data_IF_265788382609
#
_entry.id   IF_265788382609
#
_cell.length_a   1.000
_cell.length_b   1.000
_cell.length_c   1.000
_cell.angle_alpha   90.00
_cell.angle_beta   90.00
_cell.angle_gamma   90.00
#
_symmetry.space_group_name_H-M   'P 1'
#
loop_
_entity.id
_entity.type
_entity.pdbx_description
1 polymer ?
#
# COMPACT_ATOMS: atom_id res chain seq x y z
N UNK A 1 -11.23 -14.21 -23.76
CA UNK A 1 -12.73 -14.96 -22.86
C UNK A 1 -11.73 -14.84 -21.26
N UNK A 2 -11.93 -13.61 -20.47
CA UNK A 2 -11.66 -13.48 -18.99
C UNK A 2 -12.24 -15.22 -18.58
N UNK A 3 -11.56 -16.15 -18.03
CA UNK A 3 -12.31 -16.59 -17.04
C UNK A 3 -13.18 -16.05 -16.21
N UNK A 4 -13.94 -16.50 -15.32
CA UNK A 4 -14.77 -15.93 -14.46
C UNK A 4 -14.06 -15.66 -13.34
N UNK A 5 -13.86 -14.96 -12.25
CA UNK A 5 -13.67 -14.70 -10.99
C UNK A 5 -14.05 -15.93 -10.36
N UNK A 6 -13.32 -16.78 -9.72
CA UNK A 6 -13.54 -17.88 -8.74
C UNK A 6 -13.70 -16.92 -7.05
N UNK A 7 -15.08 -17.50 -6.84
CA UNK A 7 -15.26 -17.17 -5.29
C UNK A 7 -14.56 -17.87 -4.56
N UNK A 8 -14.33 -17.25 -3.38
CA UNK A 8 -13.31 -17.46 -1.97
C UNK A 8 -13.88 -18.88 -1.51
N UNK A 9 -14.93 -19.14 -1.65
CA UNK A 9 -14.90 -21.04 -1.68
C UNK A 9 -14.17 -21.98 -2.43
N UNK A 10 -14.17 -21.56 -3.75
CA UNK A 10 -13.48 -22.13 -4.85
C UNK A 10 -12.57 -22.63 -5.17
N UNK A 11 -11.61 -21.33 -4.64
CA UNK A 11 -10.18 -20.85 -4.32
C UNK A 11 -10.01 -21.48 -3.10
N UNK A 12 -10.25 -21.79 -1.95
CA UNK A 12 -10.12 -22.45 -0.85
C UNK A 12 -9.91 -23.81 -1.19
N UNK A 13 -10.96 -24.21 -2.08
CA UNK A 13 -11.28 -25.56 -2.29
C UNK A 13 -9.99 -26.53 -3.10
N UNK A 14 -9.88 -25.43 -4.19
CA UNK A 14 -8.92 -25.74 -5.54
C UNK A 14 -7.53 -26.03 -4.39
N UNK A 15 -7.07 -24.88 -3.44
CA UNK A 15 -5.71 -24.71 -2.92
C UNK A 15 -6.14 -25.83 -2.01
N UNK A 16 -7.13 -26.63 -1.42
CA UNK A 16 -6.69 -27.83 -0.94
C UNK A 16 -6.72 -28.85 -1.34
N UNK A 17 -7.24 -28.88 -2.62
CA UNK A 17 -6.97 -29.96 -3.52
C UNK A 17 -5.45 -30.15 -4.31
N UNK A 18 -5.09 -29.37 -3.97
CA UNK A 18 -3.63 -29.44 -4.39
C UNK A 18 -2.73 -30.23 -3.62
N UNK A 19 -2.12 -31.21 -4.19
CA UNK A 19 -1.45 -32.17 -3.05
C UNK A 19 -0.14 -31.88 -3.35
N UNK A 20 0.66 -30.65 -4.31
CA UNK A 20 1.59 -30.42 -4.38
C UNK A 20 2.21 -29.10 -3.37
N UNK A 21 1.12 -28.60 -3.14
CA UNK A 21 1.44 -27.72 -2.34
C UNK A 21 1.10 -27.68 -0.51
N UNK A 22 1.98 -27.23 0.38
CA UNK A 22 1.86 -27.80 1.48
C UNK A 22 2.05 -26.10 2.56
N UNK A 23 1.48 -25.86 3.48
CA UNK A 23 2.23 -24.91 4.25
C UNK A 23 1.68 -24.67 5.77
N UNK A 24 1.59 -23.19 6.37
CA UNK A 24 1.31 -23.09 7.49
C UNK A 24 0.65 -21.63 7.39
N UNK A 25 -0.42 -21.63 8.19
CA UNK A 25 -1.24 -20.22 8.24
C UNK A 25 -1.20 -19.80 9.87
N UNK A 26 -0.34 -18.41 10.09
CA UNK A 26 -0.07 -17.94 11.56
C UNK A 26 -1.24 -16.66 11.44
N UNK A 27 -1.45 -15.93 11.75
CA UNK A 27 -2.65 -15.17 12.70
C UNK A 27 -2.85 -14.33 13.66
N UNK A 28 -2.38 -12.95 13.16
CA UNK A 28 -2.60 -12.01 14.82
C UNK A 28 -3.77 -11.34 14.52
N UNK A 29 -4.39 -10.73 15.77
CA UNK A 29 -4.75 -9.50 16.52
C UNK A 29 -6.51 -9.64 14.88
N UNK A 30 -6.55 -10.16 14.62
CA UNK A 30 -8.11 -10.85 13.47
C UNK A 30 -8.75 -11.81 13.26
N UNK A 31 -8.37 -12.95 14.15
CA UNK A 31 -8.99 -13.96 14.74
C UNK A 31 -8.14 -14.95 13.36
N UNK A 32 -8.61 -16.13 13.09
CA UNK A 32 -7.99 -17.31 12.78
C UNK A 32 -8.97 -17.24 11.11
N UNK A 33 -9.06 -16.21 10.39
CA UNK A 33 -10.55 -15.90 9.38
C UNK A 33 -9.87 -16.61 8.41
N UNK A 34 -8.46 -16.79 8.13
CA UNK A 34 -7.87 -17.39 6.40
C UNK A 34 -8.00 -18.68 6.74
N UNK A 35 -7.00 -19.12 7.42
CA UNK A 35 -7.25 -20.53 7.61
C UNK A 35 -8.40 -20.86 7.74
N UNK A 36 -9.78 -20.46 8.96
CA UNK A 36 -11.05 -21.15 9.00
C UNK A 36 -11.59 -21.52 7.36
N UNK A 37 -11.16 -20.79 6.13
CA UNK A 37 -11.84 -20.41 4.84
C UNK A 37 -11.18 -22.30 5.08
N UNK A 38 -9.85 -22.45 4.91
CA UNK A 38 -9.63 -23.73 4.86
C UNK A 38 -10.04 -24.81 5.00
N UNK A 39 -10.64 -24.53 6.32
CA UNK A 39 -10.87 -25.47 7.24
C UNK A 39 -12.08 -26.14 7.02
N UNK A 40 -13.23 -24.77 6.12
CA UNK A 40 -14.38 -25.00 5.86
C UNK A 40 -14.88 -25.82 4.75
N UNK A 41 -14.04 -25.78 3.87
CA UNK A 41 -14.53 -26.31 2.37
C UNK A 41 -13.70 -27.71 2.67
N UNK A 42 -13.16 -28.09 3.35
CA UNK A 42 -12.55 -29.13 3.39
C UNK A 42 -11.16 -29.92 2.89
N UNK A 43 -10.78 -31.07 3.14
CA UNK A 43 -9.41 -31.16 1.92
C UNK A 43 -7.85 -30.57 3.01
N UNK A 44 -8.41 -29.83 3.86
CA UNK A 44 -7.25 -29.27 4.94
C UNK A 44 -6.18 -29.99 5.06
N UNK A 45 -6.87 -30.68 5.59
CA UNK A 45 -5.19 -32.28 5.63
C UNK A 45 -4.27 -32.40 4.63
N UNK A 46 -4.28 -32.39 3.20
CA UNK A 46 -3.64 -32.14 2.68
C UNK A 46 -3.21 -31.37 2.24
N UNK A 47 -3.32 -29.89 2.37
CA UNK A 47 -2.55 -28.40 2.08
C UNK A 47 -1.96 -27.54 3.37
N UNK A 48 -2.74 -27.93 4.62
CA UNK A 48 -2.45 -27.08 5.65
C UNK A 48 -1.51 -28.08 6.94
N UNK A 49 -0.37 -27.54 7.37
CA UNK A 49 0.67 -28.51 7.63
C UNK A 49 0.05 -28.03 9.82
N UNK A 50 -0.22 -26.51 10.02
CA UNK A 50 0.01 -25.85 11.24
C UNK A 50 -0.95 -24.63 10.69
N UNK A 51 -1.73 -24.28 11.78
CA UNK A 51 -3.03 -22.96 12.08
C UNK A 51 -2.14 -22.19 13.45
N UNK A 52 -1.47 -21.03 13.33
CA UNK A 52 -1.43 -20.52 14.37
C UNK A 52 -2.05 -19.30 15.22
N UNK A 53 -2.38 -18.90 15.93
CA UNK A 53 -2.40 -17.23 16.72
C UNK A 53 -1.85 -17.30 18.20
N UNK A 54 -0.78 -15.92 17.79
CA UNK A 54 -0.43 -15.46 19.51
C UNK A 54 -0.70 -14.34 19.97
N UNK A 55 -1.67 -14.06 20.91
CA UNK A 55 -2.87 -13.39 20.92
C UNK A 55 -1.75 -11.98 21.96
N UNK A 56 -1.09 -12.72 22.90
CA UNK A 56 -0.62 -12.24 23.78
C UNK A 56 1.01 -11.21 23.37
N UNK A 57 1.37 -10.35 23.94
CA UNK A 57 2.41 -9.88 23.96
C UNK A 57 3.52 -10.73 24.10
N UNK A 58 3.56 -11.69 25.27
CA UNK A 58 4.16 -11.80 25.68
C UNK A 58 4.51 -13.56 24.89
N UNK A 59 3.48 -14.15 24.74
CA UNK A 59 3.84 -15.13 23.68
C UNK A 59 4.13 -15.09 21.93
N UNK A 60 3.49 -13.63 21.50
CA UNK A 60 4.39 -13.54 20.15
C UNK A 60 5.72 -12.88 20.54
N UNK A 61 6.31 -12.42 21.55
CA UNK A 61 7.47 -12.04 22.03
C UNK A 61 8.22 -13.17 21.93
N UNK A 62 7.97 -14.64 22.50
CA UNK A 62 9.12 -15.65 22.71
C UNK A 62 8.66 -16.63 21.63
N UNK A 63 7.69 -16.36 20.55
CA UNK A 63 7.84 -17.27 19.63
C UNK A 63 8.42 -16.37 18.28
N UNK A 64 8.42 -15.62 18.06
CA UNK A 64 8.75 -14.69 16.93
C UNK A 64 9.87 -12.89 17.15
N UNK A 65 10.11 -13.01 18.25
CA UNK A 65 11.16 -12.28 19.00
C UNK A 65 10.62 -10.83 19.25
N UNK A 66 11.40 -9.77 19.86
CA UNK A 66 10.46 -8.76 19.87
C UNK A 66 10.54 -7.01 18.77
N UNK A 67 9.72 -6.96 18.65
CA UNK A 67 9.46 -5.63 18.32
C UNK A 67 9.48 -4.36 18.43
N UNK A 68 9.62 -3.28 17.73
CA UNK A 68 9.19 -1.74 17.85
C UNK A 68 7.87 -1.40 18.16
N UNK A 69 6.81 -2.24 17.17
CA UNK A 69 5.64 -2.12 16.81
C UNK A 69 5.06 -3.52 16.51
N UNK A 70 3.98 -4.07 16.50
CA UNK A 70 3.49 -5.20 17.13
C UNK A 70 2.51 -5.53 15.24
N UNK A 71 1.77 -4.07 15.20
CA UNK A 71 1.07 -4.06 13.58
C UNK A 71 2.41 -3.65 12.87
N UNK A 72 3.49 -3.95 12.04
CA UNK A 72 4.08 -3.96 11.48
C UNK A 72 4.76 -4.60 10.61
N UNK A 73 5.60 -4.17 9.24
CA UNK A 73 6.57 -5.24 8.49
C UNK A 73 7.27 -5.84 9.01
N UNK A 74 8.03 -5.56 10.44
CA UNK A 74 9.17 -6.35 11.02
C UNK A 74 8.30 -7.13 11.60
N UNK A 75 7.00 -7.69 12.52
CA UNK A 75 6.86 -8.61 12.87
C UNK A 75 6.32 -9.59 11.84
N UNK A 76 5.55 -8.77 10.54
CA UNK A 76 5.40 -9.69 9.83
C UNK A 76 5.91 -10.68 9.47
N UNK A 77 7.00 -10.03 8.92
CA UNK A 77 9.04 -10.83 8.22
C UNK A 77 9.32 -11.84 8.98
N UNK A 78 9.18 -11.68 10.58
CA UNK A 78 9.50 -11.89 11.35
C UNK A 78 8.41 -13.47 11.54
N UNK A 79 7.51 -13.18 11.47
CA UNK A 79 6.17 -14.15 11.79
C UNK A 79 6.80 -15.37 10.43
N UNK A 80 6.82 -14.76 9.08
CA UNK A 80 6.83 -15.33 7.91
C UNK A 80 8.29 -16.88 7.95
N UNK A 81 9.35 -15.72 8.36
CA UNK A 81 10.54 -16.41 8.54
C UNK A 81 10.82 -17.88 9.59
N UNK A 82 9.90 -17.47 11.05
CA UNK A 82 10.10 -18.32 11.62
C UNK A 82 8.91 -19.69 11.10
N UNK A 83 7.38 -19.14 10.76
CA UNK A 83 6.27 -20.30 10.44
C UNK A 83 7.27 -21.21 9.33
N UNK A 84 7.68 -20.65 8.22
CA UNK A 84 8.02 -21.38 7.10
C UNK A 84 9.61 -22.04 7.90
N UNK A 85 10.48 -21.76 8.55
CA UNK A 85 11.41 -22.13 8.84
C UNK A 85 11.22 -23.95 10.25
N UNK A 86 9.88 -23.23 10.47
CA UNK A 86 9.89 -24.76 11.44
C UNK A 86 8.88 -25.46 10.28
N UNK A 87 7.91 -24.94 9.22
CA UNK A 87 8.37 -26.19 8.68
C UNK A 87 8.99 -26.68 7.57
N UNK A 88 10.21 -26.32 7.37
CA UNK A 88 11.07 -26.75 6.05
C UNK A 88 11.94 -27.84 7.91
N UNK A 89 12.50 -27.27 8.72
CA UNK A 89 12.34 -28.12 9.44
C UNK A 89 12.12 -29.44 9.60
N UNK A 90 10.67 -29.36 10.10
CA UNK A 90 10.02 -30.61 10.50
C UNK A 90 9.66 -31.63 9.33
N UNK A 91 9.19 -31.14 7.57
CA UNK A 91 8.54 -31.40 7.28
C UNK A 91 9.53 -31.71 5.84
N UNK A 92 10.61 -30.91 5.57
CA UNK A 92 11.67 -30.55 4.71
C UNK A 92 11.49 -31.91 3.89
N UNK A 93 12.51 -33.19 4.91
CA UNK A 93 12.98 -34.37 4.43
C UNK A 93 11.82 -35.17 3.59
N UNK A 94 10.72 -35.42 4.36
CA UNK A 94 9.51 -36.28 4.13
C UNK A 94 8.69 -35.79 3.02
N UNK A 95 8.80 -34.08 2.79
CA UNK A 95 7.56 -34.11 1.42
C UNK A 95 8.18 -32.76 0.46
N UNK A 96 9.52 -32.36 0.91
CA UNK A 96 10.19 -31.37 0.15
C UNK A 96 10.50 -31.46 -0.98
N UNK A 97 10.69 -32.61 -1.18
CA UNK A 97 10.93 -33.08 -2.63
C UNK A 97 9.63 -33.70 -3.58
N UNK A 98 8.56 -33.31 -2.83
CA UNK A 98 7.41 -33.53 -4.11
C UNK A 98 6.32 -32.63 -3.98
N UNK A 99 6.59 -31.57 -2.56
CA UNK A 99 5.74 -30.03 -2.28
C UNK A 99 6.61 -29.17 -2.47
N UNK A 100 5.71 -27.91 -2.82
CA UNK A 100 6.00 -26.07 -2.69
C UNK A 100 5.67 -26.34 -1.04
N UNK A 101 6.30 -25.75 -0.47
CA UNK A 101 5.96 -25.14 0.82
C UNK A 101 5.33 -23.13 0.96
N UNK A 102 4.68 -23.13 1.46
CA UNK A 102 4.63 -21.65 2.21
C UNK A 102 3.88 -22.11 3.33
N UNK A 103 4.46 -20.34 3.76
CA UNK A 103 3.59 -19.78 5.34
C UNK A 103 3.15 -18.11 4.64
N UNK A 104 2.23 -18.29 5.66
CA UNK A 104 0.94 -16.79 4.90
C UNK A 104 1.34 -16.63 6.54
N UNK A 105 1.17 -15.17 6.66
CA UNK A 105 1.15 -14.22 8.02
C UNK A 105 0.21 -13.34 7.57
N UNK A 106 -0.29 -12.73 9.23
CA UNK A 106 -0.92 -11.65 9.25
C UNK A 106 -0.54 -10.80 10.66
N UNK A 107 -0.30 -9.66 10.65
CA UNK A 107 -0.32 -8.91 11.93
C UNK A 107 -1.31 -7.87 11.97
N UNK A 108 -2.47 -7.53 12.37
CA UNK A 108 -3.47 -6.51 12.21
C UNK A 108 -4.00 -5.95 13.61
N UNK A 109 -4.47 -4.44 13.54
CA UNK A 109 -5.35 -4.21 14.27
C UNK A 109 -6.86 -4.14 13.90
N UNK A 110 -7.89 -4.97 14.01
CA UNK A 110 -9.14 -4.32 13.66
C UNK A 110 -9.91 -3.32 14.28
N UNK A 111 -11.46 -2.52 13.58
CA UNK A 111 -11.78 -1.83 14.39
C UNK A 111 -11.89 -1.41 16.22
N UNK A 112 -11.16 -0.37 16.22
CA UNK A 112 -11.07 -0.49 17.73
C UNK A 112 -12.92 0.52 18.20
N UNK A 113 -13.57 -0.14 19.47
CA UNK A 113 -14.67 0.86 19.70
C UNK A 113 -14.31 1.61 20.31
N UNK A 114 -13.07 1.82 21.63
CA UNK A 114 -12.69 2.46 22.32
C UNK A 114 -12.13 3.51 21.81
N UNK A 115 -11.29 3.76 20.67
CA UNK A 115 -10.62 4.97 20.37
C UNK A 115 -11.17 4.89 19.06
N UNK A 116 -12.45 4.38 18.20
CA UNK A 116 -13.10 4.56 16.98
C UNK A 116 -12.32 4.78 16.17
N UNK A 117 -10.97 4.21 16.33
CA UNK A 117 -9.71 3.73 14.94
C UNK A 117 -10.15 2.79 14.28
N UNK A 118 -9.93 2.94 12.89
CA UNK A 118 -10.22 2.47 11.69
C UNK A 118 -9.49 1.16 11.94
N UNK A 119 -9.80 -0.06 11.41
CA UNK A 119 -8.22 -1.13 11.25
C UNK A 119 -7.29 -1.23 10.44
N UNK A 120 -6.13 -1.54 10.50
CA UNK A 120 -5.05 -1.63 9.26
C UNK A 120 -3.98 -3.04 9.88
N UNK A 121 -3.62 -3.42 8.90
CA UNK A 121 -1.92 -4.01 9.05
C UNK A 121 -1.41 -4.41 7.92
N UNK A 122 -0.77 -5.30 8.53
CA UNK A 122 0.44 -6.13 7.37
C UNK A 122 -0.06 -7.45 7.25
N UNK A 123 -0.42 -8.16 6.17
CA UNK A 123 -0.33 -9.53 5.22
C UNK A 123 0.81 -9.81 4.47
N UNK A 124 0.89 -10.95 4.63
CA UNK A 124 2.08 -11.70 3.50
C UNK A 124 2.10 -13.17 3.30
N UNK A 125 3.04 -13.90 2.37
CA UNK A 125 3.52 -15.10 2.20
C UNK A 125 4.74 -15.10 1.05
N UNK A 126 5.48 -15.93 1.98
CA UNK A 126 6.66 -16.97 1.95
C UNK A 126 6.42 -18.21 0.84
N UNK A 127 6.55 -18.13 -0.25
CA UNK A 127 6.25 -19.43 -1.19
C UNK A 127 7.33 -19.63 -2.00
N UNK A 128 7.18 -21.41 -2.29
CA UNK A 128 7.99 -21.80 -3.30
C UNK A 128 7.31 -22.30 -5.09
N UNK A 129 7.66 -21.74 -5.93
CA UNK A 129 7.30 -22.07 -6.85
C UNK A 129 7.54 -23.35 -7.45
N UNK A 130 8.92 -23.30 -7.34
CA UNK A 130 9.44 -25.67 -7.18
C UNK A 130 9.89 -26.06 -6.02
N UNK A 131 9.45 -27.46 -5.30
CA UNK A 131 10.22 -27.70 -4.81
C UNK A 131 11.99 -27.57 -4.31
N UNK A 132 11.96 -27.60 -3.07
CA UNK A 132 13.21 -26.86 -2.72
C UNK A 132 14.13 -25.48 -3.49
N UNK A 133 12.89 -24.99 -4.09
CA UNK A 133 13.23 -23.54 -4.81
C UNK A 133 13.52 -22.09 -3.46
N UNK A 134 14.33 -21.40 -3.71
CA UNK A 134 14.43 -20.77 -2.50
C UNK A 134 12.90 -19.36 -2.85
N UNK A 135 12.66 -18.84 -1.87
CA UNK A 135 11.38 -18.59 -1.75
C UNK A 135 11.08 -17.24 -2.48
N UNK A 136 9.78 -17.19 -2.64
CA UNK A 136 9.31 -15.81 -2.95
C UNK A 136 8.31 -15.51 -2.20
N UNK A 137 8.20 -13.49 -2.00
CA UNK A 137 7.41 -12.84 -1.19
C UNK A 137 6.57 -12.14 -1.51
N UNK A 138 5.47 -12.10 -1.05
CA UNK A 138 4.54 -10.75 -1.28
C UNK A 138 4.11 -10.24 -0.28
N UNK A 139 4.51 -9.32 0.46
CA UNK A 139 4.10 -8.41 1.53
C UNK A 139 3.02 -7.36 1.26
N UNK A 140 2.45 -6.80 2.12
CA UNK A 140 0.86 -6.05 1.71
C UNK A 140 0.42 -5.67 3.00
N UNK A 141 0.32 -3.68 2.85
CA UNK A 141 -0.52 -3.12 3.91
C UNK A 141 -2.17 -3.11 3.61
N UNK A 142 -2.60 -3.28 4.26
CA UNK A 142 -4.66 -2.80 3.90
C UNK A 142 -4.57 -1.54 5.26
N UNK A 143 -5.48 -0.74 4.51
CA UNK A 143 -6.65 -0.26 5.32
C UNK A 143 -8.15 -0.52 5.07
N UNK A 144 -8.20 -0.60 6.58
CA UNK A 144 -9.84 -1.41 7.11
C UNK A 144 -11.03 -0.64 7.11
N UNK A 145 -11.81 -0.60 6.47
CA UNK A 145 -12.89 0.39 6.13
C UNK A 145 -14.26 -0.13 6.93
N UNK A 146 -14.26 -1.27 7.70
CA UNK A 146 -15.17 -1.73 8.20
C UNK A 146 -15.64 -1.15 9.69
N UNK A 147 -16.83 -1.26 10.07
CA UNK A 147 -17.20 -0.42 11.18
C UNK A 147 -17.53 -1.29 12.64
N UNK A 148 -16.69 -2.29 12.23
CA UNK A 148 -17.08 -3.52 13.52
C UNK A 148 -15.89 -4.58 13.29
N UNK A 149 -15.28 -4.88 13.94
CA UNK A 149 -14.37 -5.88 14.61
C UNK A 149 -14.63 -7.34 13.62
N UNK A 150 -15.59 -8.24 13.62
CA UNK A 150 -16.22 -9.16 13.04
C UNK A 150 -16.33 -8.27 11.25
N UNK A 151 -16.59 -7.48 11.05
CA UNK A 151 -16.75 -7.42 9.91
C UNK A 151 -15.22 -7.17 8.96
N UNK A 152 -14.30 -6.57 9.82
CA UNK A 152 -12.81 -6.75 9.60
C UNK A 152 -11.82 -8.13 9.43
N UNK A 153 -12.48 -8.76 10.32
CA UNK A 153 -12.28 -10.27 10.50
C UNK A 153 -12.73 -10.97 9.21
N UNK A 154 -13.77 -10.57 8.99
CA UNK A 154 -14.69 -11.65 7.75
C UNK A 154 -13.23 -11.17 6.61
N UNK A 155 -13.45 -9.62 6.55
CA UNK A 155 -12.68 -9.18 4.87
C UNK A 155 -11.41 -9.64 4.69
N UNK A 156 -10.28 -9.97 5.82
CA UNK A 156 -9.41 -10.14 6.18
C UNK A 156 -9.35 -11.48 5.91
N UNK A 157 -10.20 -12.45 5.86
CA UNK A 157 -10.20 -13.90 5.92
C UNK A 157 -10.21 -14.12 4.58
N UNK A 158 -11.16 -13.57 3.38
CA UNK A 158 -10.88 -13.23 2.20
C UNK A 158 -10.18 -13.25 1.80
N UNK A 159 -9.50 -11.96 1.92
CA UNK A 159 -8.23 -11.10 0.93
C UNK A 159 -7.04 -12.14 1.28
N UNK A 160 -7.25 -12.92 2.56
CA UNK A 160 -6.25 -13.83 3.02
C UNK A 160 -6.06 -15.15 1.98
N UNK A 161 -7.03 -15.52 1.64
CA UNK A 161 -7.49 -16.63 0.51
C UNK A 161 -7.24 -16.68 -0.88
N UNK A 162 -7.43 -15.31 -1.09
CA UNK A 162 -6.98 -14.32 -2.25
C UNK A 162 -4.93 -13.73 -2.53
N UNK A 163 -4.66 -13.92 -1.43
CA UNK A 163 -3.33 -13.46 -1.20
C UNK A 163 -2.92 -15.36 -1.61
N UNK A 164 -3.05 -16.12 -0.91
CA UNK A 164 -2.74 -17.81 -1.00
C UNK A 164 -2.80 -17.94 -2.21
N UNK A 165 -3.77 -18.14 -3.03
CA UNK A 165 -4.32 -18.20 -4.23
C UNK A 165 -3.60 -17.25 -4.98
N UNK A 166 -3.61 -16.65 -5.25
CA UNK A 166 -2.67 -15.26 -6.38
C UNK A 166 -1.44 -15.41 -6.48
N UNK A 167 -0.92 -16.05 -5.09
CA UNK A 167 1.02 -16.57 -4.85
C UNK A 167 0.92 -17.35 -5.67
N UNK A 168 0.35 -18.54 -5.74
CA UNK A 168 0.18 -19.79 -6.18
C UNK A 168 0.05 -20.10 -7.46
N UNK A 169 -1.65 -19.34 -8.15
CA UNK A 169 -1.87 -19.81 -9.22
C UNK A 169 -1.48 -18.34 -10.26
N UNK A 170 -1.20 -16.99 -9.77
CA UNK A 170 -1.53 -16.38 -10.98
C UNK A 170 0.15 -15.27 -10.29
N UNK A 171 0.96 -16.18 -9.75
CA UNK A 171 2.35 -15.31 -9.94
C UNK A 171 3.07 -14.79 -11.14
N UNK A 172 2.66 -15.53 -12.26
CA UNK A 172 3.35 -15.29 -13.50
C UNK A 172 2.65 -13.60 -14.38
N UNK A 173 1.40 -13.50 -13.58
CA UNK A 173 0.67 -12.34 -14.15
C UNK A 173 0.54 -11.60 -12.83
N UNK A 174 1.55 -10.30 -12.74
CA UNK A 174 1.49 -9.78 -11.59
C UNK A 174 0.42 -8.49 -11.64
N UNK A 175 -0.27 -8.89 -12.69
CA UNK A 175 -1.42 -7.33 -12.50
C UNK A 175 -2.84 -8.03 -12.66
N UNK A 176 -3.20 -9.44 -13.15
CA UNK A 176 -3.82 -10.08 -12.48
C UNK A 176 -3.53 -10.96 -10.78
N UNK A 177 -2.95 -11.27 -10.66
CA UNK A 177 -2.60 -11.22 -9.45
C UNK A 177 -3.36 -10.18 -8.39
N UNK A 178 -3.11 -8.90 -8.78
CA UNK A 178 -3.08 -7.57 -7.79
C UNK A 178 -4.78 -7.59 -8.00
N UNK A 179 -5.64 -7.86 -9.16
CA UNK A 179 -6.87 -7.38 -9.64
C UNK A 179 -7.87 -8.67 -8.91
N UNK A 180 -7.00 -9.90 -8.59
CA UNK A 180 -7.50 -11.29 -8.00
C UNK A 180 -7.74 -10.85 -6.54
N UNK A 181 -6.86 -10.03 -5.82
CA UNK A 181 -7.04 -9.83 -4.31
C UNK A 181 -7.94 -9.44 -4.03
N UNK A 182 -8.98 -8.75 -4.76
CA UNK A 182 -10.54 -8.23 -4.48
C UNK A 182 -11.34 -9.11 -5.02
N UNK A 183 -11.21 -10.53 -5.18
CA UNK A 183 -12.34 -10.91 -5.75
C UNK A 183 -13.51 -11.45 -4.60
N UNK A 184 -14.33 -10.97 -4.50
CA UNK A 184 -15.11 -11.43 -3.20
C UNK A 184 -15.65 -10.28 -2.09
N UNK A 185 -15.02 -9.07 -2.73
CA UNK A 185 -14.02 -7.79 -2.06
C UNK A 185 -14.90 -6.64 -2.65
N UNK A 186 -14.54 -5.44 -1.93
CA UNK A 186 -15.43 -4.34 -2.20
C UNK A 186 -13.93 -3.30 -1.33
N UNK A 187 -13.41 -2.38 -2.35
CA UNK A 187 -13.14 -0.80 -1.63
C UNK A 187 -13.67 -0.31 -0.75
N UNK A 188 -14.83 -0.61 -0.67
CA UNK A 188 -15.94 0.18 0.61
C UNK A 188 -15.43 -0.71 1.87
N UNK A 189 -15.12 -1.84 2.08
CA UNK A 189 -14.48 -2.85 2.76
C UNK A 189 -13.13 -2.69 3.30
N UNK A 190 -11.63 -2.57 2.25
CA UNK A 190 -10.97 -2.18 2.73
C UNK A 190 -10.14 -2.08 1.71
N UNK A 191 -8.77 -1.29 1.40
CA UNK A 191 -8.05 -0.49 0.82
C UNK A 191 -6.23 -1.23 0.90
N UNK A 192 -5.81 -1.58 -0.49
CA UNK A 192 -4.95 -2.41 -0.31
C UNK A 192 -3.46 -1.09 -0.70
N UNK A 193 -3.39 -0.84 0.00
CA UNK A 193 -2.54 0.78 -0.02
C UNK A 193 -0.72 0.77 -0.12
N UNK A 194 -0.46 -0.86 -0.11
CA UNK A 194 1.08 -0.86 0.06
C UNK A 194 1.08 -2.21 -0.93
N UNK A 195 2.02 -2.56 -1.33
CA UNK A 195 1.93 -4.47 -1.99
C UNK A 195 3.84 -4.32 -2.00
N UNK A 196 4.44 -5.11 -2.44
CA UNK A 196 5.83 -5.69 -2.38
C UNK A 196 6.08 -7.05 -2.74
N UNK A 197 6.79 -7.24 -4.00
CA UNK A 197 6.93 -8.60 -4.78
C UNK A 197 8.52 -8.64 -4.23
N UNK A 198 8.97 -9.98 -3.92
CA UNK A 198 10.23 -10.29 -3.82
C UNK A 198 11.24 -11.70 -4.29
N UNK A 199 11.68 -12.40 -4.16
CA UNK A 199 12.12 -13.33 -4.58
C UNK A 199 12.12 -13.54 -6.23
N UNK A 200 12.42 -14.99 -6.38
CA UNK A 200 12.93 -15.71 -7.67
C UNK A 200 11.27 -15.71 -8.74
N UNK A 201 10.20 -15.78 -8.05
CA UNK A 201 9.28 -15.27 -9.01
C UNK A 201 8.57 -14.19 -9.25
N UNK A 202 9.42 -12.87 -9.11
CA UNK A 202 9.38 -11.32 -9.41
C UNK A 202 10.88 -11.04 -9.37
N UNK A 203 11.69 -11.82 -10.19
CA UNK A 203 12.64 -10.87 -10.82
C UNK A 203 12.59 -10.05 -11.71
N UNK A 204 11.14 -10.24 -12.41
CA UNK A 204 10.78 -9.34 -13.35
C UNK A 204 9.51 -8.35 -13.01
N UNK A 205 9.49 -7.69 -11.54
CA UNK A 205 8.88 -6.92 -11.20
C UNK A 205 9.19 -6.32 -10.80
N UNK A 206 8.90 -4.97 -11.37
CA UNK A 206 9.71 -3.52 -11.43
C UNK A 206 7.87 -3.06 -9.90
N UNK A 207 8.53 -3.36 -8.69
CA UNK A 207 7.55 -2.88 -7.49
C UNK A 207 6.59 -1.64 -7.65
N UNK A 208 7.65 -0.92 -8.33
CA UNK A 208 7.08 0.82 -8.46
C UNK A 208 6.32 0.85 -9.52
N UNK A 209 6.14 0.13 -10.50
CA UNK A 209 4.94 -0.45 -11.52
C UNK A 209 4.00 -0.82 -10.67
N UNK A 210 3.75 -1.74 -9.69
CA UNK A 210 2.80 -2.53 -9.25
C UNK A 210 1.83 -1.26 -8.12
N UNK A 211 3.32 -0.52 -7.34
CA UNK A 211 2.27 0.70 -6.86
C UNK A 211 1.38 1.39 -8.26
N UNK A 212 1.81 1.84 -9.17
CA UNK A 212 1.02 2.60 -9.44
C UNK A 212 -0.36 1.78 -10.35
N UNK A 213 -0.09 0.50 -10.73
CA UNK A 213 -1.48 -0.58 -11.05
C UNK A 213 -2.18 -0.30 -9.29
N UNK A 214 -1.85 -0.19 -8.40
CA UNK A 214 -2.75 -0.19 -7.28
C UNK A 214 -3.59 1.07 -7.20
N UNK A 215 -3.14 2.45 -7.97
CA UNK A 215 -3.70 3.56 -7.73
C UNK A 215 -4.94 3.34 -8.93
N UNK A 216 -3.77 3.05 -10.13
CA UNK A 216 -4.72 2.91 -11.55
C UNK A 216 -6.17 1.46 -11.16
N UNK A 217 -5.88 0.85 -10.44
CA UNK A 217 -6.74 0.06 -10.73
C UNK A 217 -7.91 0.14 -9.35
N UNK A 218 -7.58 1.51 -8.48
CA UNK A 218 -8.52 1.95 -7.56
C UNK A 218 -8.53 1.03 -6.50
N UNK A 219 -7.29 0.61 -5.76
CA UNK A 219 -7.24 -0.64 -4.72
C UNK A 219 -6.39 0.54 -3.72
N UNK A 220 -5.92 1.29 -4.04
CA UNK A 220 -5.95 3.08 -3.18
C UNK A 220 -5.61 4.33 -3.79
N UNK A 221 -6.22 5.19 -3.24
CA UNK A 221 -5.94 6.72 -3.94
C UNK A 221 -4.74 7.32 -4.37
N UNK A 222 -3.51 6.87 -3.08
CA UNK A 222 -2.04 6.94 -3.46
C UNK A 222 -0.98 5.95 -3.18
N UNK A 223 0.20 6.31 -3.40
CA UNK A 223 0.93 5.25 -3.48
C UNK A 223 2.49 6.36 -2.85
N UNK A 224 3.42 5.90 -2.34
CA UNK A 224 4.56 6.89 -2.01
C UNK A 224 5.86 5.80 -2.09
N UNK A 225 6.63 6.85 -2.82
CA UNK A 225 8.33 5.96 -2.55
C UNK A 225 8.98 7.24 -1.93
N UNK A 226 10.84 6.45 -1.40
CA UNK A 226 11.48 7.19 -0.98
C UNK A 226 12.40 7.97 -2.29
N UNK A 227 13.36 8.40 -1.78
CA UNK A 227 14.66 8.80 -2.94
C UNK A 227 15.61 7.50 -3.30
N UNK A 228 15.46 6.64 -2.44
CA UNK A 228 16.41 5.55 -2.90
C UNK A 228 15.29 4.26 -3.78
N UNK A 229 13.90 4.89 -3.91
CA UNK A 229 13.07 3.75 -5.07
C UNK A 229 12.40 3.42 -4.14
N UNK A 230 12.45 2.79 -2.72
CA UNK A 230 11.61 1.97 -2.29
C UNK A 230 10.35 2.32 -2.40
N UNK A 231 9.51 1.66 -2.14
CA UNK A 231 8.26 1.73 -1.71
C UNK A 231 7.97 1.68 -0.21
N UNK A 232 7.44 3.06 0.38
CA UNK A 232 6.60 3.20 1.55
C UNK A 232 5.26 3.21 2.13
N UNK A 233 5.01 2.63 3.09
CA UNK A 233 3.00 2.33 3.35
C UNK A 233 3.15 4.15 3.72
N UNK A 234 2.30 4.66 2.85
CA UNK A 234 2.49 6.42 3.48
C UNK A 234 1.81 6.98 5.01
N UNK A 235 0.95 5.94 5.73
CA UNK A 235 0.94 6.31 7.31
C UNK A 235 2.15 5.90 8.25
N UNK A 236 2.82 5.59 8.19
CA UNK A 236 4.08 5.06 8.66
C UNK A 236 5.30 6.51 8.09
N UNK A 237 5.39 6.64 7.20
CA UNK A 237 6.64 7.09 6.86
C UNK A 237 6.46 9.14 6.80
N UNK A 238 4.69 9.10 6.50
CA UNK A 238 4.27 10.43 6.50
C UNK A 238 4.12 11.01 8.67
N UNK A 239 4.07 9.52 9.39
CA UNK A 239 3.79 9.42 10.93
C UNK A 239 4.58 10.91 12.07
N UNK A 240 4.36 11.82 11.44
CA UNK A 240 4.85 13.05 12.96
C UNK A 240 5.64 13.44 11.90
N UNK A 241 5.89 13.92 10.82
CA UNK A 241 6.48 14.50 9.67
C UNK A 241 6.15 15.69 9.10
N UNK A 242 6.48 17.17 9.05
CA UNK A 242 5.70 17.91 8.50
C UNK A 242 5.81 17.78 6.84
N UNK A 243 4.86 18.15 6.00
CA UNK A 243 4.62 17.42 4.94
C UNK A 243 4.96 18.87 3.53
N UNK A 244 6.10 18.98 3.14
CA UNK A 244 5.99 19.74 1.92
C UNK A 244 5.77 19.06 0.42
N UNK A 245 4.34 19.33 -0.51
CA UNK A 245 4.41 18.66 -1.60
C UNK A 245 4.16 19.66 -2.97
N UNK A 246 5.33 19.59 -3.70
CA UNK A 246 5.01 20.03 -5.39
C UNK A 246 4.29 18.84 -6.29
N UNK A 247 3.12 19.67 -6.68
CA UNK A 247 2.55 18.93 -7.51
C UNK A 247 2.82 18.91 -9.14
N UNK A 248 3.52 18.21 -9.75
CA UNK A 248 3.92 18.95 -11.45
C UNK A 248 3.73 17.09 -12.44
N UNK A 249 4.04 17.58 -13.59
CA UNK A 249 3.63 16.57 -14.53
C UNK A 249 5.44 16.07 -14.28
N UNK A 250 6.44 16.69 -13.89
CA UNK A 250 7.71 15.98 -14.16
C UNK A 250 8.09 15.60 -15.66
N UNK A 251 7.33 16.31 -16.53
CA UNK A 251 7.56 15.73 -17.75
C UNK A 251 8.63 16.42 -18.57
N UNK A 252 9.97 16.38 -18.58
CA UNK A 252 10.76 15.88 -17.51
C UNK A 252 10.71 16.32 -16.25
N UNK A 253 11.07 16.28 -15.07
CA UNK A 253 11.50 17.12 -14.16
C UNK A 253 12.97 17.81 -14.57
N UNK A 254 12.28 19.39 -14.31
CA UNK A 254 13.19 20.66 -14.44
C UNK A 254 13.95 21.28 -13.67
N UNK A 255 15.33 22.23 -14.04
CA UNK A 255 15.44 23.35 -12.50
C UNK A 255 14.51 23.85 -11.97
N UNK A 256 13.32 24.56 -13.00
CA UNK A 256 12.66 25.16 -12.09
C UNK A 256 11.53 24.27 -10.96
N UNK A 257 11.37 23.17 -11.07
CA UNK A 257 10.81 22.20 -10.27
C UNK A 257 11.69 22.37 -8.86
N UNK A 258 13.10 21.85 -8.83
CA UNK A 258 14.27 22.23 -7.88
C UNK A 258 14.13 23.37 -7.49
N UNK A 259 14.13 24.23 -8.06
CA UNK A 259 14.28 25.68 -7.12
C UNK A 259 12.87 26.41 -6.39
N UNK A 260 11.67 25.80 -7.08
CA UNK A 260 10.23 25.77 -6.46
C UNK A 260 10.39 25.11 -5.37
N UNK A 261 10.78 23.76 -5.28
CA UNK A 261 10.32 22.90 -4.25
C UNK A 261 11.78 23.71 -2.95
N UNK A 262 12.91 23.97 -3.53
CA UNK A 262 13.93 24.24 -2.41
C UNK A 262 13.20 25.61 -2.08
N UNK A 263 13.24 26.51 -2.40
CA UNK A 263 12.45 28.25 -2.11
C UNK A 263 11.63 27.91 -1.08
N UNK A 264 10.58 26.91 -1.06
CA UNK A 264 8.91 26.67 -0.93
C UNK A 264 9.54 25.77 0.40
N UNK A 265 10.54 25.10 0.41
CA UNK A 265 11.31 24.24 1.60
C UNK A 265 11.93 25.38 2.81
N UNK A 266 12.70 26.24 2.27
CA UNK A 266 13.29 27.51 2.85
C UNK A 266 12.04 28.15 4.04
N UNK A 267 11.48 28.54 3.03
CA UNK A 267 9.90 29.30 3.41
C UNK A 267 9.00 28.72 4.19
N UNK A 268 9.07 27.20 4.39
CA UNK A 268 8.02 26.48 5.19
C UNK A 268 9.11 26.58 6.26
N UNK A 269 10.09 26.24 6.60
CA UNK A 269 10.87 26.39 7.78
C UNK A 269 11.09 27.19 8.21
N UNK A 270 11.29 28.60 7.45
CA UNK A 270 11.53 29.86 8.13
C UNK A 270 10.18 30.99 8.93
N UNK A 271 9.29 30.61 8.06
CA UNK A 271 7.73 31.00 8.45
C UNK A 271 6.52 29.99 9.20
N UNK A 272 6.76 28.83 9.52
CA UNK A 272 6.21 28.37 10.94
C UNK A 272 6.57 27.46 11.73
N UNK A 273 6.67 28.00 12.84
CA UNK A 273 7.17 27.74 14.11
C UNK A 273 7.01 26.18 14.39
N UNK A 274 6.22 25.91 13.79
CA UNK A 274 5.83 23.99 14.33
C UNK A 274 6.75 23.48 13.16
N UNK A 275 7.41 23.53 12.36
CA UNK A 275 8.03 23.38 11.60
C UNK A 275 9.60 22.84 12.07
N UNK A 276 9.88 21.58 12.31
CA UNK A 276 11.22 20.96 11.98
C UNK A 276 11.98 20.96 10.99
N UNK A 277 13.14 21.35 10.64
CA UNK A 277 13.86 20.69 9.37
C UNK A 277 13.86 19.58 8.78
N UNK A 278 14.60 19.00 10.16
CA UNK A 278 15.06 17.40 10.38
C UNK A 278 13.85 16.77 10.39
N UNK A 279 12.63 16.89 10.30
CA UNK A 279 11.37 15.89 10.26
C UNK A 279 10.47 16.58 9.00
N UNK A 280 11.00 17.31 7.83
CA UNK A 280 10.26 17.84 7.17
C UNK A 280 10.10 16.63 5.67
N UNK A 281 9.07 15.77 5.45
CA UNK A 281 9.48 15.14 4.25
C UNK A 281 8.30 15.73 2.86
N UNK A 282 9.89 16.01 2.15
CA UNK A 282 9.25 16.52 0.66
C UNK A 282 8.73 15.82 -0.20
N UNK A 283 7.72 16.20 -0.54
CA UNK A 283 7.52 14.91 -1.64
C UNK A 283 6.70 15.33 -3.38
N UNK A 284 7.75 15.19 -4.17
CA UNK A 284 6.73 15.24 -5.56
C UNK A 284 6.06 14.62 -6.47
N UNK A 285 4.71 15.17 -6.31
CA UNK A 285 3.71 14.42 -6.45
C UNK A 285 3.21 14.28 -7.82
N UNK A 286 2.68 13.24 -8.41
CA UNK A 286 2.05 13.40 -9.94
C UNK A 286 0.79 12.73 -9.46
N UNK A 287 -0.18 13.22 -10.67
CA UNK A 287 -1.40 12.38 -10.24
C UNK A 287 -1.25 11.78 -11.91
N UNK A 288 -2.48 10.44 -11.35
CA UNK A 288 -2.47 9.53 -12.75
C UNK A 288 -3.05 10.11 -13.66
N UNK A 289 -4.12 11.61 -13.68
CA UNK A 289 -4.71 12.40 -14.80
C UNK A 289 -3.21 12.81 -15.82
N UNK A 290 -2.01 13.51 -14.99
CA UNK A 290 -1.19 14.00 -15.87
C UNK A 290 -0.10 12.63 -16.63
N UNK A 291 -0.33 11.49 -16.26
CA UNK A 291 -0.08 10.39 -16.90
C UNK A 291 -0.48 9.78 -17.89
N UNK A 292 -2.03 9.82 -18.03
CA UNK A 292 -2.93 9.64 -19.07
C UNK A 292 -2.76 10.54 -20.31
N UNK A 293 -1.96 10.26 -21.82
CA UNK A 293 -2.68 10.65 -23.33
C UNK A 293 -3.97 9.45 -23.24
N UNK A 294 -4.85 10.06 -23.19
CA UNK A 294 -6.48 9.56 -23.27
C UNK A 294 -6.79 8.57 -22.42
N UNK A 295 -6.86 7.33 -22.82
CA UNK A 295 -7.36 5.97 -21.85
C UNK A 295 -6.19 5.41 -20.95
N UNK A 296 -5.26 5.54 -21.99
CA UNK A 296 -3.84 4.79 -21.67
C UNK A 296 -2.61 5.50 -20.79
N UNK A 297 -1.96 4.70 -20.06
CA UNK A 297 -0.89 5.68 -18.92
C UNK A 297 0.42 4.87 -20.05
N UNK A 298 1.29 5.96 -20.33
CA UNK A 298 2.73 5.76 -20.57
C UNK A 298 3.09 4.83 -19.39
N UNK A 299 3.83 3.63 -19.04
CA UNK A 299 4.10 2.96 -17.81
C UNK A 299 5.71 3.43 -17.57
N UNK A 300 6.37 3.49 -19.11
CA UNK A 300 7.61 3.24 -19.20
C UNK A 300 7.92 4.94 -18.83
N UNK A 301 7.63 6.03 -19.57
CA UNK A 301 7.49 7.32 -19.48
C UNK A 301 7.27 7.68 -18.11
N UNK A 302 6.04 6.75 -17.18
CA UNK A 302 5.92 6.66 -15.91
C UNK A 302 7.35 6.53 -14.94
N UNK A 303 7.78 5.40 -15.10
CA UNK A 303 9.19 4.64 -14.61
C UNK A 303 9.99 5.52 -14.83
N UNK A 304 10.22 6.45 -15.97
CA UNK A 304 11.78 7.34 -16.37
C UNK A 304 11.24 8.63 -15.07
N UNK A 305 10.41 9.23 -15.14
CA UNK A 305 9.69 10.28 -14.60
C UNK A 305 10.98 9.67 -12.82
N UNK A 306 9.89 8.58 -12.26
CA UNK A 306 10.63 8.22 -11.22
C UNK A 306 12.16 8.30 -11.05
N UNK A 307 12.64 7.60 -11.78
CA UNK A 307 14.28 7.45 -12.14
C UNK A 307 14.55 8.85 -12.12
N UNK A 308 14.53 9.75 -12.73
CA UNK A 308 14.93 11.07 -12.65
C UNK A 308 14.85 11.45 -11.23
N UNK A 309 14.06 11.60 -10.52
CA UNK A 309 13.35 12.21 -9.38
C UNK A 309 13.84 11.60 -8.01
N UNK A 310 14.04 10.62 -7.98
CA UNK A 310 15.09 9.39 -7.04
C UNK A 310 16.44 9.80 -7.48
N UNK A 311 17.44 9.96 -8.88
CA UNK A 311 18.58 10.04 -8.93
C UNK A 311 18.72 11.35 -8.72
N UNK A 312 17.80 12.57 -8.18
CA UNK A 312 17.83 13.98 -7.92
C UNK A 312 17.44 13.95 -6.41
N UNK A 313 17.42 12.64 -5.71
CA UNK A 313 16.62 12.35 -4.28
C UNK A 313 15.63 13.10 -3.51
N UNK A 314 14.97 12.82 -4.57
CA UNK A 314 13.09 13.59 -3.93
C UNK A 314 12.61 12.11 -3.98
N UNK A 315 11.81 12.49 -2.85
CA UNK A 315 10.78 11.39 -2.91
C UNK A 315 9.64 11.83 -3.39
N UNK A 316 8.69 10.38 -3.70
CA UNK A 316 7.65 10.81 -4.40
C UNK A 316 6.61 9.74 -4.58
N UNK A 317 5.51 10.84 -4.75
CA UNK A 317 3.78 10.35 -4.48
C UNK A 317 2.96 10.45 -6.27
N UNK A 318 2.53 9.50 -6.22
CA UNK A 318 1.82 8.99 -6.86
C UNK A 318 0.15 9.26 -6.12
N UNK A 319 -0.78 10.14 -6.93
CA UNK A 319 -1.71 9.89 -6.45
C UNK A 319 -3.32 9.99 -8.16
N UNK A 320 -4.51 9.47 -7.23
CA UNK A 320 -5.82 9.68 -8.04
C UNK A 320 -6.62 11.20 -7.37
N UNK A 321 -6.02 12.06 -6.87
CA UNK A 321 -6.59 12.88 -6.35
C UNK A 321 -6.24 14.61 -7.24
N UNK A 322 -7.29 14.23 -7.82
CA UNK A 322 -7.65 15.33 -9.32
C UNK A 322 -7.55 16.83 -8.50
N UNK A 323 -8.60 16.86 -7.83
CA UNK A 323 -8.58 18.44 -6.80
C UNK A 323 -7.74 18.40 -4.91
N UNK A 324 -7.02 19.28 -5.33
CA UNK A 324 -5.65 19.94 -4.05
C UNK A 324 -6.49 19.94 -2.46
N UNK A 325 -7.80 19.87 -2.73
CA UNK A 325 -8.63 19.77 -1.31
C UNK A 325 -8.53 18.28 -0.71
N UNK A 326 -8.52 17.12 -1.92
CA UNK A 326 -8.81 16.35 -1.97
C UNK A 326 -6.94 15.79 -1.28
N UNK A 327 -6.05 16.20 -1.90
CA UNK A 327 -4.45 15.71 -1.94
C UNK A 327 -4.43 15.90 -0.43
N UNK A 328 -5.11 17.57 -0.02
CA UNK A 328 -4.85 18.03 1.49
C UNK A 328 -5.68 17.13 2.50
N UNK A 329 -6.97 16.85 2.42
CA UNK A 329 -7.43 15.76 3.35
C UNK A 329 -7.10 14.39 3.49
N UNK A 330 -6.36 13.96 2.43
CA UNK A 330 -5.25 12.55 2.57
C UNK A 330 -4.06 13.06 3.56
N UNK A 331 -3.34 13.93 3.20
CA UNK A 331 -2.17 14.28 4.01
C UNK A 331 -2.55 14.45 5.52
N UNK A 332 -3.40 14.95 5.80
CA UNK A 332 -3.81 15.14 7.31
C UNK A 332 -4.68 14.14 7.77
N UNK A 333 -4.83 12.76 7.48
CA UNK A 333 -5.29 11.99 7.77
C UNK A 333 -4.09 11.10 7.82
N UNK A 334 -2.45 11.61 7.49
CA UNK A 334 -1.25 10.55 7.76
C UNK A 334 -0.42 11.32 8.73
N UNK A 335 -0.78 12.77 8.82
CA UNK A 335 -0.06 13.53 9.98
C UNK A 335 -1.18 14.69 10.95
N UNK A 336 -0.31 14.88 11.90
CA UNK A 336 -0.89 16.02 12.63
C UNK A 336 -0.05 17.31 12.40
N UNK A 337 0.98 16.99 11.34
CA UNK A 337 1.67 18.21 11.90
C UNK A 337 1.79 19.65 10.49
N UNK A 338 2.20 20.49 10.20
CA UNK A 338 2.13 21.12 9.38
C UNK A 338 1.89 20.94 8.46
N UNK A 339 0.88 20.89 6.95
CA UNK A 339 1.17 20.72 5.24
C UNK A 339 1.24 21.92 4.81
N UNK A 340 2.25 21.43 3.96
CA UNK A 340 2.14 22.39 2.72
C UNK A 340 2.50 22.14 1.19
N UNK A 341 1.57 23.32 0.31
CA UNK A 341 1.74 22.63 -1.00
C UNK A 341 2.54 24.13 -2.13
N UNK A 342 3.55 23.56 -2.78
CA UNK A 342 4.23 24.09 -3.45
C UNK A 342 3.51 24.08 -5.14
N UNK A 343 3.43 25.09 -5.61
CA UNK A 343 2.61 25.53 -6.83
C UNK A 343 2.96 27.08 -7.86
N UNK A 344 3.06 27.27 -8.91
CA UNK A 344 2.81 28.11 -9.76
C UNK A 344 1.21 28.87 -9.84
N UNK A 345 1.63 30.09 -10.25
CA UNK A 345 0.25 30.62 -10.59
C UNK A 345 -0.67 30.24 -11.54
N UNK A 346 -0.10 29.50 -12.31
CA UNK A 346 -0.86 29.04 -13.56
C UNK A 346 -1.75 27.91 -12.65
N UNK A 347 -1.22 27.19 -11.98
CA UNK A 347 -1.77 26.32 -10.91
C UNK A 347 -2.96 26.31 -9.79
N UNK A 348 -2.68 27.92 -9.70
CA UNK A 348 -3.15 28.11 -8.63
C UNK A 348 -4.33 28.89 -9.20
N UNK A 349 -4.91 29.64 -10.28
CA UNK A 349 -5.45 29.83 -11.39
C UNK A 349 -6.19 28.23 -11.29
N UNK A 350 -6.17 27.51 -11.65
CA UNK A 350 -6.79 26.44 -12.00
C UNK A 350 -7.74 25.34 -10.49
N UNK A 351 -6.83 26.18 -9.37
CA UNK A 351 -7.74 25.81 -7.98
C UNK A 351 -9.00 26.62 -7.91
N UNK A 352 -9.31 27.64 -8.66
CA UNK A 352 -10.22 29.07 -8.32
C UNK A 352 -11.16 28.71 -9.58
N UNK A 353 -10.87 27.72 -9.94
CA UNK A 353 -12.45 27.20 -11.47
C UNK A 353 -13.43 26.69 -10.78
N UNK A 354 -14.22 26.98 -11.06
CA UNK A 354 -15.65 26.24 -10.10
C UNK A 354 -16.34 24.92 -10.74
N UNK A 355 -16.04 25.12 -11.90
CA UNK A 355 -16.11 23.65 -12.91
C UNK A 355 -15.62 22.36 -11.84
N UNK A 356 -14.64 22.59 -11.36
CA UNK A 356 -14.11 21.21 -10.51
C UNK A 356 -15.20 20.99 -9.23
N UNK A 357 -15.63 21.97 -8.75
CA UNK A 357 -16.92 21.81 -7.48
C UNK A 357 -18.01 21.86 -7.60
N UNK A 358 -18.71 21.51 -9.04
CA UNK A 358 -20.49 21.18 -8.87
C UNK A 358 -20.65 19.98 -8.21
N UNK A 359 -20.00 19.10 -7.74
CA UNK A 359 -20.10 17.91 -7.04
C UNK A 359 -20.25 18.50 -5.45
N UNK A 360 -19.83 19.41 -4.85
CA UNK A 360 -19.89 19.58 -3.89
C UNK A 360 -21.03 20.61 -3.36
N UNK A 361 -21.75 20.53 -1.95
CA UNK A 361 -23.15 20.89 -2.38
C UNK A 361 -22.74 22.61 -1.85
N UNK A 362 -21.47 22.88 -1.18
CA UNK A 362 -21.00 24.36 -1.14
C UNK A 362 -20.21 24.82 -2.18
N UNK A 363 -20.03 24.13 -3.16
CA UNK A 363 -19.58 24.54 -4.44
C UNK A 363 -17.82 24.84 -4.26
N UNK A 364 -17.56 26.37 -4.26
CA UNK A 364 -15.49 26.64 -4.43
C UNK A 364 -15.93 26.71 -2.60
N UNK A 365 -16.00 27.38 -1.82
CA UNK A 365 -16.14 27.64 -0.68
C UNK A 365 -16.06 26.48 0.18
N UNK A 366 -16.78 25.30 0.09
CA UNK A 366 -16.79 24.04 -0.01
C UNK A 366 -15.36 23.60 0.00
N UNK A 367 -14.24 23.83 -1.07
CA UNK A 367 -13.42 22.91 -1.30
C UNK A 367 -12.30 23.66 -0.40
N UNK A 368 -12.07 24.98 -0.59
CA UNK A 368 -11.62 26.26 0.41
C UNK A 368 -11.22 25.56 1.66
N UNK A 369 -12.60 25.62 1.76
CA UNK A 369 -12.22 25.30 3.78
C UNK A 369 -11.91 23.87 4.00
N UNK A 370 -12.34 22.90 2.89
CA UNK A 370 -11.38 21.61 3.45
C UNK A 370 -9.92 22.08 2.71
N UNK A 371 -9.64 22.32 1.93
CA UNK A 371 -7.93 22.79 2.04
C UNK A 371 -7.33 23.34 2.60
N UNK A 372 -7.64 24.45 3.69
CA UNK A 372 -7.03 25.41 4.06
C UNK A 372 -7.54 24.89 5.58
N UNK A 373 -7.95 23.91 5.43
CA UNK A 373 -7.98 23.40 6.98
C UNK A 373 -6.69 22.87 7.50
N UNK A 374 -6.55 22.92 9.35
CA UNK A 374 -5.48 22.42 10.07
C UNK A 374 -4.23 23.48 9.17
N UNK A 375 -4.45 24.88 9.30
CA UNK A 375 -3.75 25.93 8.78
C UNK A 375 -2.58 25.72 7.41
N UNK A 376 -3.05 24.52 6.46
CA UNK A 376 -2.38 24.45 5.44
C UNK A 376 -1.43 26.05 4.97
N UNK A 377 -0.31 25.26 4.45
CA UNK A 377 0.71 26.81 3.54
C UNK A 377 0.21 26.12 2.25
N UNK A 378 0.00 27.83 1.39
CA UNK A 378 0.11 27.36 -0.58
C UNK A 378 2.01 28.39 -0.49
N UNK A 379 3.00 27.60 -0.78
CA UNK A 379 4.16 28.66 -1.25
C UNK A 379 3.76 28.73 -2.79
N UNK A 380 3.48 29.85 -3.44
CA UNK A 380 3.27 30.23 -4.82
C UNK A 380 4.00 31.12 -5.35
N UNK A 381 4.80 30.04 -6.61
CA UNK A 381 5.67 30.90 -7.36
C UNK A 381 5.47 32.08 -8.75
N UNK A 382 5.37 32.71 -8.91
CA UNK A 382 5.02 33.86 -9.95
C UNK A 382 5.26 33.31 -11.24
N UNK A 383 4.73 33.54 -12.12
CA UNK A 383 4.34 33.42 -13.28
C UNK A 383 5.15 34.78 -14.38
N UNK A 384 5.47 34.91 -15.34
CA UNK A 384 5.98 35.74 -16.14
C UNK A 384 4.66 35.88 -17.31
N UNK A 385 3.86 37.03 -17.29
CA UNK A 385 2.82 36.76 -18.32
C UNK A 385 3.43 37.11 -19.55
N UNK A 386 2.65 36.82 -20.56
CA UNK A 386 3.33 36.64 -22.15
C UNK A 386 3.65 38.05 -23.06
N UNK A 387 3.57 39.27 -22.14
CA UNK A 387 3.64 40.73 -22.33
C UNK A 387 5.07 40.88 -21.34
N UNK A 388 5.42 39.82 -20.67
CA UNK A 388 6.21 40.26 -19.49
C UNK A 388 6.03 40.45 -18.51
#
# INVERSE_FOLDING_TARGET
MDDPALDTYHKALTFNKDPGIYGTIAEIGAGQETVRWFFKVGGAAGSIAKAMSAYDMKFSDSIYGTCSRYVSRERLHSMLETEYGLLNERLGKDRGSECTFFAFANTVATFSYTTQQMGHGWLGIQFQTHPHEAVSEIHMHVALKGKSSAQDQTTLGVLGVNLIYGAHYHHQDPDRLLTSLMDDLSTDQLEIDMIDFNGPAFEQVDNRFMALRLVQHGLTHATMFQADGKIVQPSEALYKKSVLVERSRFRPPTNFNLKLLDSAYDAFCHNEEKVDPDDVMVLSEMTIQNLTDGNNIDAEDFLQRIDILCALGKNVMISNYAEFYRLAQYLFEQTDKPVAIALGVPTLRLIFEEKYYEKLKGGILESFGRLFRNDMRLYVCPAIEEDG
#
